data_IF_604893756349
#
_entry.id   IF_604893756349
#
_cell.length_a   1.000
_cell.length_b   1.000
_cell.length_c   1.000
_cell.angle_alpha   90.00
_cell.angle_beta   90.00
_cell.angle_gamma   90.00
#
_symmetry.space_group_name_H-M   'P 1'
#
loop_
_entity.id
_entity.type
_entity.pdbx_description
1 polymer ?
#
# COMPACT_ATOMS: atom_id res chain seq x y z
N UNK A 1 -83.91 -36.34 -2.94
CA UNK A 1 -83.72 -36.26 -4.60
C UNK A 1 -82.28 -36.98 -4.97
N UNK A 2 -82.73 -38.09 -5.69
CA UNK A 2 -81.13 -39.22 -6.19
C UNK A 2 -80.67 -38.40 -7.02
N UNK A 3 -79.46 -38.01 -6.73
CA UNK A 3 -78.61 -38.48 -8.12
C UNK A 3 -77.52 -39.50 -8.08
N UNK A 4 -77.81 -40.13 -9.48
CA UNK A 4 -77.10 -41.43 -9.42
C UNK A 4 -75.39 -40.87 -10.13
N UNK A 5 -74.62 -41.57 -9.45
CA UNK A 5 -72.95 -41.67 -9.36
C UNK A 5 -73.24 -43.01 -11.51
N UNK A 6 -71.92 -41.99 -12.27
CA UNK A 6 -71.85 -42.79 -13.50
C UNK A 6 -70.34 -43.01 -13.33
N UNK A 7 -70.13 -44.30 -13.41
CA UNK A 7 -69.11 -45.26 -13.59
C UNK A 7 -68.20 -44.37 -14.61
N UNK A 8 -66.81 -44.94 -14.23
CA UNK A 8 -65.72 -44.86 -14.91
C UNK A 8 -65.47 -45.08 -16.65
N UNK A 9 -65.41 -44.52 -17.48
CA UNK A 9 -64.96 -44.97 -18.99
C UNK A 9 -63.11 -45.35 -18.90
N UNK A 10 -63.17 -46.00 -19.75
CA UNK A 10 -61.43 -46.65 -20.09
C UNK A 10 -60.99 -45.39 -20.63
N UNK A 11 -59.93 -45.10 -20.20
CA UNK A 11 -58.95 -44.65 -21.01
C UNK A 11 -57.72 -45.10 -22.10
N UNK A 12 -57.64 -45.42 -23.45
CA UNK A 12 -57.05 -46.47 -23.84
C UNK A 12 -56.13 -45.60 -23.48
N UNK A 13 -54.51 -46.69 -23.48
CA UNK A 13 -53.30 -45.72 -23.70
C UNK A 13 -52.90 -45.15 -25.30
N UNK A 14 -53.50 -44.24 -25.42
CA UNK A 14 -52.74 -43.37 -26.95
C UNK A 14 -51.18 -43.67 -26.52
N UNK A 15 -50.58 -44.36 -27.56
CA UNK A 15 -49.44 -44.31 -27.71
C UNK A 15 -48.82 -43.05 -28.16
N UNK A 16 -48.21 -42.66 -27.54
CA UNK A 16 -47.36 -40.98 -27.42
C UNK A 16 -46.19 -41.38 -27.96
N UNK A 17 -45.65 -42.36 -28.96
CA UNK A 17 -44.57 -41.85 -29.80
C UNK A 17 -44.40 -40.72 -30.19
N UNK A 18 -43.84 -39.33 -29.40
CA UNK A 18 -43.35 -38.74 -30.37
C UNK A 18 -42.36 -38.63 -30.32
N UNK A 19 -41.53 -39.13 -31.31
CA UNK A 19 -40.46 -38.79 -31.81
C UNK A 19 -40.22 -37.34 -32.56
N UNK A 20 -40.05 -36.45 -31.16
CA UNK A 20 -39.48 -35.23 -31.53
C UNK A 20 -38.08 -35.01 -32.17
N UNK A 21 -38.16 -35.08 -33.00
CA UNK A 21 -36.78 -35.14 -34.13
C UNK A 21 -36.24 -34.02 -33.20
N UNK A 22 -34.85 -34.45 -33.09
CA UNK A 22 -33.99 -33.09 -32.37
C UNK A 22 -33.43 -32.01 -33.71
N UNK A 23 -34.24 -32.19 -34.85
CA UNK A 23 -33.59 -31.77 -35.81
C UNK A 23 -34.20 -30.44 -35.83
N UNK A 24 -34.99 -29.76 -35.52
CA UNK A 24 -36.26 -28.60 -35.74
C UNK A 24 -36.21 -27.33 -34.62
N UNK A 25 -34.95 -27.78 -33.55
CA UNK A 25 -34.82 -26.88 -32.40
C UNK A 25 -33.68 -25.89 -33.24
N UNK A 26 -34.26 -24.50 -33.26
CA UNK A 26 -33.28 -23.61 -33.84
C UNK A 26 -32.08 -23.20 -32.55
N UNK A 27 -30.90 -23.39 -33.26
CA UNK A 27 -29.92 -23.38 -32.27
C UNK A 27 -29.57 -22.13 -31.14
N UNK A 28 -30.53 -21.14 -31.14
CA UNK A 28 -30.99 -19.81 -30.52
C UNK A 28 -31.39 -20.70 -29.42
N UNK A 29 -31.91 -21.74 -29.57
CA UNK A 29 -33.01 -22.39 -28.19
C UNK A 29 -31.71 -23.56 -27.73
N UNK A 30 -30.93 -24.08 -28.22
CA UNK A 30 -30.06 -24.54 -27.85
C UNK A 30 -28.60 -24.41 -27.15
N UNK A 31 -28.09 -22.97 -27.48
CA UNK A 31 -27.03 -22.93 -27.04
C UNK A 31 -26.90 -21.31 -26.75
N UNK A 32 -26.36 -20.61 -25.52
CA UNK A 32 -26.48 -19.30 -25.34
C UNK A 32 -25.72 -18.67 -26.28
N UNK A 33 -25.64 -17.92 -26.81
CA UNK A 33 -24.69 -17.10 -27.65
C UNK A 33 -24.25 -15.93 -27.36
N UNK A 34 -23.62 -15.25 -27.63
CA UNK A 34 -23.11 -13.92 -27.55
C UNK A 34 -22.22 -13.60 -28.72
N UNK A 35 -22.55 -11.53 -29.24
CA UNK A 35 -21.47 -11.30 -30.23
C UNK A 35 -20.02 -11.17 -29.80
N UNK A 36 -19.20 -11.25 -31.30
CA UNK A 36 -17.96 -11.23 -30.52
C UNK A 36 -18.21 -8.98 -30.98
N UNK A 37 -17.60 -8.74 -30.28
CA UNK A 37 -17.12 -7.29 -30.08
C UNK A 37 -16.08 -6.33 -30.52
N UNK A 38 -15.78 -5.59 -30.76
CA UNK A 38 -14.84 -4.66 -31.15
C UNK A 38 -14.68 -3.78 -29.71
N UNK A 39 -14.04 -3.66 -29.75
CA UNK A 39 -13.78 -2.60 -28.49
C UNK A 39 -12.59 -1.97 -27.66
N UNK A 40 -12.01 -1.35 -26.87
CA UNK A 40 -11.35 -1.14 -25.74
C UNK A 40 -10.95 -2.12 -25.06
N UNK A 41 -10.18 -2.85 -24.60
CA UNK A 41 -9.34 -3.58 -23.29
C UNK A 41 -8.61 -3.16 -22.42
N UNK A 42 -8.72 -2.47 -21.21
CA UNK A 42 -7.45 -2.38 -20.38
C UNK A 42 -7.32 -3.61 -19.49
N UNK A 43 -6.17 -3.77 -18.82
CA UNK A 43 -5.68 -5.26 -17.90
C UNK A 43 -4.83 -3.95 -16.62
N UNK A 44 -5.83 -4.10 -16.13
CA UNK A 44 -5.33 -3.32 -14.41
C UNK A 44 -5.41 -4.63 -13.37
N UNK A 45 -4.28 -3.78 -12.11
CA UNK A 45 -4.05 -4.51 -11.21
C UNK A 45 -4.77 -3.88 -9.92
N UNK A 46 -5.51 -3.82 -9.00
CA UNK A 46 -5.86 -2.77 -7.88
C UNK A 46 -5.31 -3.22 -6.50
N UNK A 47 -5.05 -2.85 -5.96
CA UNK A 47 -4.60 -3.24 -4.45
C UNK A 47 -5.38 -2.09 -3.58
N UNK A 48 -5.24 -1.99 -2.08
CA UNK A 48 -5.16 -0.94 -1.02
C UNK A 48 -4.20 -0.16 -0.36
N UNK A 49 -4.35 1.29 -0.21
CA UNK A 49 -3.02 1.64 0.06
C UNK A 49 -3.27 2.55 1.31
N UNK A 50 -2.34 3.48 1.66
CA UNK A 50 -2.45 4.30 2.79
C UNK A 50 -2.13 5.98 2.69
N UNK A 51 -3.04 7.08 2.43
CA UNK A 51 -2.37 7.96 2.27
C UNK A 51 -1.46 8.69 2.95
N UNK A 52 -0.41 9.04 2.65
CA UNK A 52 0.00 9.69 3.91
C UNK A 52 0.78 11.17 3.04
N UNK A 53 1.42 11.88 3.62
CA UNK A 53 2.17 12.72 3.46
C UNK A 53 3.62 12.58 2.57
N UNK A 54 3.83 13.27 2.05
CA UNK A 54 5.41 13.03 1.01
C UNK A 54 6.64 13.21 2.20
N UNK A 55 6.83 14.09 2.97
CA UNK A 55 7.58 14.27 3.84
C UNK A 55 6.60 14.45 5.37
N UNK A 56 6.51 13.43 6.42
CA UNK A 56 6.04 13.45 8.11
C UNK A 56 7.01 13.51 8.38
N UNK A 57 7.33 14.58 9.48
CA UNK A 57 8.70 14.14 10.79
C UNK A 57 8.21 14.22 11.76
N UNK A 58 8.56 12.91 12.94
CA UNK A 58 8.48 12.81 13.99
C UNK A 58 8.99 13.56 14.47
N UNK A 59 8.22 14.24 15.77
CA UNK A 59 9.19 14.99 16.85
C UNK A 59 9.47 14.42 17.89
N UNK A 60 10.61 14.42 18.75
CA UNK A 60 11.16 13.55 19.76
C UNK A 60 11.70 14.35 20.97
N UNK A 61 11.90 13.73 21.90
CA UNK A 61 12.49 14.34 22.71
C UNK A 61 14.14 13.80 22.91
N UNK A 62 15.14 14.35 23.62
CA UNK A 62 16.33 14.31 23.99
C UNK A 62 16.59 13.65 25.37
N UNK A 63 15.92 14.42 25.99
CA UNK A 63 15.61 14.52 27.49
C UNK A 63 14.74 14.11 27.81
N UNK A 64 14.60 13.27 29.56
CA UNK A 64 13.63 13.00 30.06
C UNK A 64 12.89 13.92 30.74
N UNK A 65 11.54 13.95 31.06
CA UNK A 65 11.19 14.92 31.91
C UNK A 65 9.23 14.96 31.70
N UNK A 66 8.92 16.01 32.80
CA UNK A 66 7.56 16.06 32.93
C UNK A 66 7.31 17.04 32.08
N UNK A 67 6.09 17.14 31.52
CA UNK A 67 5.30 17.65 30.18
C UNK A 67 5.03 19.05 31.16
N UNK A 68 5.39 20.18 30.83
CA UNK A 68 4.86 21.43 31.65
C UNK A 68 3.85 22.34 31.09
N UNK A 69 4.39 22.26 29.72
CA UNK A 69 3.31 22.91 28.98
C UNK A 69 3.37 23.14 27.31
N UNK A 70 2.26 22.62 26.92
CA UNK A 70 2.07 22.19 25.65
C UNK A 70 1.52 23.87 24.43
N UNK A 71 2.06 24.46 23.49
CA UNK A 71 2.21 25.66 22.78
C UNK A 71 1.46 25.05 21.63
N UNK A 72 1.54 23.71 21.05
CA UNK A 72 1.00 23.61 19.58
C UNK A 72 -0.28 22.51 19.84
N UNK A 73 -1.29 22.35 18.66
CA UNK A 73 -2.07 21.43 19.48
C UNK A 73 -2.42 20.97 17.48
N UNK A 74 -3.77 19.96 17.90
CA UNK A 74 -3.76 19.27 16.32
C UNK A 74 -3.84 19.94 15.25
N UNK A 75 -3.81 20.27 13.84
CA UNK A 75 -4.06 20.48 12.89
C UNK A 75 -3.36 22.02 12.96
N UNK A 76 -2.74 22.83 14.00
CA UNK A 76 -2.02 24.11 14.05
C UNK A 76 -0.80 23.84 13.00
N UNK A 77 -0.41 25.07 12.16
CA UNK A 77 0.28 25.37 11.51
C UNK A 77 1.42 25.83 12.15
N UNK A 78 2.85 25.44 12.15
CA UNK A 78 3.63 25.10 12.52
C UNK A 78 4.69 26.05 11.90
N UNK A 79 5.83 27.03 12.41
CA UNK A 79 7.01 27.51 11.60
C UNK A 79 8.40 26.64 11.85
N UNK A 80 9.38 26.35 11.69
CA UNK A 80 10.35 25.64 11.78
C UNK A 80 11.13 26.74 13.02
N UNK A 81 11.69 26.13 14.09
CA UNK A 81 12.26 26.78 14.85
C UNK A 81 11.30 27.02 16.15
N UNK A 82 9.47 26.92 16.02
CA UNK A 82 8.60 27.51 16.84
C UNK A 82 8.33 26.88 17.81
N UNK A 83 8.15 26.72 19.36
CA UNK A 83 7.73 25.91 20.33
C UNK A 83 7.09 24.94 19.86
N UNK A 84 6.91 24.29 20.29
CA UNK A 84 5.83 22.91 20.59
C UNK A 84 5.09 22.52 22.23
N UNK A 85 6.42 22.18 22.96
CA UNK A 85 6.01 21.94 24.48
C UNK A 85 7.54 22.05 24.77
N UNK A 86 7.26 22.44 26.28
CA UNK A 86 7.78 22.85 27.07
C UNK A 86 8.03 21.80 28.32
N UNK A 87 9.09 20.91 28.53
CA UNK A 87 9.37 19.83 30.07
C UNK A 87 9.91 20.80 30.95
N UNK A 88 9.58 20.25 31.98
CA UNK A 88 9.65 20.80 33.81
C UNK A 88 11.31 21.23 33.31
N UNK A 89 11.54 22.05 33.64
CA UNK A 89 13.58 22.73 33.16
C UNK A 89 13.76 23.15 35.25
N UNK A 90 13.11 22.89 36.40
CA UNK A 90 13.99 23.24 37.80
C UNK A 90 14.95 22.71 37.82
N UNK A 91 15.19 20.94 37.29
CA UNK A 91 16.18 20.34 37.25
C UNK A 91 17.28 20.86 36.43
N UNK A 92 17.34 20.81 35.44
CA UNK A 92 18.17 22.01 34.64
C UNK A 92 18.75 23.29 34.54
N UNK A 93 17.69 23.53 35.25
CA UNK A 93 18.39 25.27 35.93
C UNK A 93 19.30 25.12 37.20
N UNK A 94 18.89 23.98 37.79
CA UNK A 94 19.92 23.64 39.36
C UNK A 94 21.22 23.25 38.41
N UNK A 95 21.16 22.17 37.79
CA UNK A 95 22.06 21.84 36.95
C UNK A 95 23.30 23.00 36.98
N UNK A 96 22.66 24.00 35.66
CA UNK A 96 23.70 25.12 35.04
C UNK A 96 23.78 26.21 36.22
N UNK A 97 23.10 25.77 37.70
CA UNK A 97 23.37 26.86 38.56
C UNK A 97 24.74 26.14 39.49
N UNK A 98 24.73 25.56 39.59
CA UNK A 98 25.34 24.59 39.99
C UNK A 98 27.26 24.50 39.24
N UNK A 99 27.23 23.87 37.94
CA UNK A 99 28.13 24.04 36.74
C UNK A 99 28.57 25.82 37.08
N UNK A 100 28.08 26.60 36.95
CA UNK A 100 28.35 28.36 36.92
C UNK A 100 28.95 28.60 38.05
N UNK A 101 28.63 28.01 39.52
CA UNK A 101 29.23 27.92 40.70
C UNK A 101 30.99 27.38 40.48
N UNK A 102 30.87 26.01 39.88
CA UNK A 102 32.20 26.09 39.57
C UNK A 102 32.83 26.51 38.39
N UNK A 103 32.51 26.70 37.56
CA UNK A 103 33.11 27.65 36.52
C UNK A 103 33.77 29.15 36.75
N UNK A 104 32.92 29.86 38.24
CA UNK A 104 33.45 31.18 38.90
C UNK A 104 34.20 30.63 39.58
N UNK A 105 34.47 29.09 40.89
CA UNK A 105 35.30 28.87 41.51
C UNK A 105 37.04 28.68 40.41
N UNK A 106 36.62 28.07 39.47
CA UNK A 106 37.98 27.91 38.86
C UNK A 106 38.85 29.10 38.07
N UNK A 107 37.28 30.30 37.77
CA UNK A 107 38.15 31.32 37.13
C UNK A 107 38.76 32.04 38.25
N UNK A 108 38.43 32.04 39.54
CA UNK A 108 39.15 32.43 40.49
C UNK A 108 40.25 31.79 41.20
N UNK A 109 40.53 30.02 40.73
CA UNK A 109 41.98 29.86 40.65
C UNK A 109 42.56 29.71 39.51
N UNK A 110 42.38 30.43 38.76
CA UNK A 110 43.29 30.55 37.34
C UNK A 110 43.69 31.77 37.54
N UNK A 111 42.96 33.04 37.75
CA UNK A 111 43.64 34.39 38.24
C UNK A 111 44.92 34.33 39.01
N UNK A 112 44.51 33.17 40.62
CA UNK A 112 45.04 33.02 41.15
C UNK A 112 46.36 32.93 41.08
N UNK A 113 46.44 31.44 39.94
CA UNK A 113 47.70 31.21 39.16
C UNK A 113 48.63 31.92 37.94
N UNK A 114 47.64 32.53 37.78
CA UNK A 114 48.50 33.62 36.74
C UNK A 114 48.86 34.75 37.57
N UNK A 115 48.31 35.33 38.99
CA UNK A 115 49.28 36.20 39.54
C UNK A 115 50.82 35.98 39.90
N UNK A 116 50.49 34.23 40.31
CA UNK A 116 51.34 33.50 41.07
C UNK A 116 52.73 33.17 40.15
N UNK A 117 52.11 32.99 38.70
CA UNK A 117 53.47 32.94 37.46
C UNK A 117 53.72 34.80 37.44
N UNK A 118 53.44 35.37 37.43
CA UNK A 118 53.49 36.77 36.62
C UNK A 118 54.57 37.20 37.99
N UNK A 119 54.36 36.99 39.02
CA UNK A 119 55.44 37.31 40.44
C UNK A 119 56.80 36.47 40.22
N UNK A 120 56.91 35.21 39.72
CA UNK A 120 57.40 34.31 39.56
C UNK A 120 58.62 34.78 38.65
N UNK A 121 58.10 35.17 37.88
CA UNK A 121 58.58 35.25 36.46
C UNK A 121 59.26 36.49 36.98
N UNK A 122 58.51 37.86 37.69
CA UNK A 122 59.56 38.56 37.98
C UNK A 122 61.05 38.44 39.07
N UNK A 123 60.62 37.93 39.88
CA UNK A 123 61.14 37.26 40.49
C UNK A 123 62.84 36.70 39.88
N UNK A 124 62.61 35.46 38.64
CA UNK A 124 63.57 35.01 38.25
C UNK A 124 63.98 35.72 37.57
N UNK A 125 63.85 37.18 36.78
CA UNK A 125 64.46 37.92 36.15
C UNK A 125 65.12 38.65 37.26
N UNK A 126 64.95 38.50 38.04
CA UNK A 126 66.12 39.32 39.41
C UNK A 126 66.54 38.39 40.15
N UNK A 127 66.99 37.33 39.45
CA UNK A 127 68.07 35.93 39.68
C UNK A 127 67.60 35.55 41.45
N UNK A 128 66.45 35.55 42.10
CA UNK A 128 65.94 35.39 43.39
C UNK A 128 65.28 34.12 43.42
N UNK A 129 64.84 33.26 42.92
CA UNK A 129 64.20 32.34 42.65
C UNK A 129 64.86 31.25 41.46
N UNK A 130 64.83 29.83 41.68
CA UNK A 130 64.82 28.85 40.70
C UNK A 130 64.22 28.75 39.46
N UNK A 131 65.10 28.39 38.65
CA UNK A 131 64.05 28.05 37.08
C UNK A 131 63.32 26.94 37.98
N UNK A 132 63.44 25.68 38.47
CA UNK A 132 61.81 24.92 39.04
C UNK A 132 61.31 25.86 39.41
N UNK A 133 61.54 26.86 40.47
CA UNK A 133 60.61 27.37 40.55
C UNK A 133 59.47 27.89 40.29
N UNK A 134 59.78 28.75 39.07
CA UNK A 134 59.14 29.19 37.72
C UNK A 134 58.65 28.20 36.83
N UNK A 135 59.35 27.25 36.46
CA UNK A 135 59.00 25.88 36.25
C UNK A 135 57.26 25.42 36.86
N UNK A 136 57.44 25.57 37.94
CA UNK A 136 56.75 24.75 38.93
C UNK A 136 54.98 25.71 38.45
N UNK A 137 55.13 27.18 38.70
CA UNK A 137 54.07 28.27 38.74
C UNK A 137 53.43 28.47 37.23
N UNK A 138 54.76 27.94 36.23
CA UNK A 138 54.16 27.90 34.73
C UNK A 138 53.31 26.35 34.52
N UNK A 139 53.44 25.46 35.16
CA UNK A 139 52.72 24.69 35.27
C UNK A 139 51.36 24.21 35.77
N UNK A 140 51.69 24.27 36.86
CA UNK A 140 50.21 25.36 37.65
C UNK A 140 49.15 26.33 37.02
N UNK A 141 49.92 27.38 36.57
CA UNK A 141 49.16 28.17 35.34
C UNK A 141 48.54 27.62 34.29
N UNK A 142 49.04 26.32 33.96
CA UNK A 142 48.91 25.25 32.79
C UNK A 142 47.52 24.27 32.98
N UNK A 143 47.39 24.14 34.44
CA UNK A 143 46.62 23.14 34.92
C UNK A 143 45.40 23.65 35.31
N UNK A 144 45.58 24.94 35.78
CA UNK A 144 43.99 25.80 36.65
C UNK A 144 43.57 26.40 35.10
N UNK A 145 44.00 26.44 33.80
CA UNK A 145 43.78 26.90 32.51
C UNK A 145 42.52 25.75 31.70
N UNK A 146 43.44 24.28 32.19
CA UNK A 146 42.49 23.44 31.58
C UNK A 146 41.64 22.86 32.55
N UNK A 147 41.64 23.02 33.91
CA UNK A 147 40.50 22.84 34.37
C UNK A 147 39.28 23.77 34.49
N UNK A 148 39.75 25.07 34.18
CA UNK A 148 38.87 25.74 33.70
C UNK A 148 38.23 25.81 32.42
N UNK A 149 38.78 24.92 31.30
CA UNK A 149 38.57 24.47 30.26
C UNK A 149 37.48 23.42 30.29
N UNK A 150 37.68 22.60 31.01
CA UNK A 150 36.89 20.93 31.11
C UNK A 150 35.43 21.45 32.13
N UNK A 151 35.37 22.56 33.05
CA UNK A 151 34.05 22.99 33.27
C UNK A 151 33.24 24.03 33.14
N UNK A 152 33.96 24.81 31.91
CA UNK A 152 33.10 25.53 30.51
C UNK A 152 32.73 24.31 29.99
N UNK A 153 33.02 23.23 29.45
CA UNK A 153 32.57 21.78 28.41
C UNK A 153 32.04 21.53 29.07
N UNK A 154 31.76 21.41 30.77
CA UNK A 154 30.15 20.78 31.74
C UNK A 154 29.52 21.76 31.61
N UNK A 155 29.67 23.32 31.94
CA UNK A 155 28.43 24.34 31.67
C UNK A 155 28.03 24.22 30.76
N UNK A 156 28.67 24.33 29.98
CA UNK A 156 27.66 23.96 27.90
C UNK A 156 27.38 23.02 27.91
N UNK A 157 27.12 21.71 28.33
CA UNK A 157 26.45 20.58 28.27
C UNK A 157 25.31 20.84 28.62
N UNK A 158 25.19 20.78 30.11
CA UNK A 158 24.12 21.71 30.70
C UNK A 158 23.24 22.61 30.29
N UNK A 159 23.88 23.65 29.76
CA UNK A 159 22.94 24.33 29.12
C UNK A 159 22.21 24.12 27.90
N UNK A 160 22.95 22.72 27.07
CA UNK A 160 22.56 22.14 25.83
C UNK A 160 21.08 21.43 26.16
N UNK A 161 21.31 20.67 27.17
CA UNK A 161 20.42 19.86 27.53
C UNK A 161 19.12 20.78 27.97
N UNK A 162 19.56 21.35 28.76
CA UNK A 162 18.35 23.05 29.37
C UNK A 162 17.83 22.82 27.92
N UNK A 163 18.59 23.25 26.88
CA UNK A 163 18.09 23.77 25.14
C UNK A 163 16.89 22.51 24.78
N UNK A 164 17.22 21.25 25.26
CA UNK A 164 16.92 19.91 24.58
C UNK A 164 15.25 19.73 25.10
N UNK A 165 15.32 20.38 26.71
CA UNK A 165 13.46 20.87 27.55
C UNK A 165 12.77 21.13 26.77
N UNK A 166 12.84 22.47 25.66
CA UNK A 166 12.35 22.87 24.85
C UNK A 166 12.32 22.36 23.78
N UNK A 167 10.78 22.14 23.17
CA UNK A 167 10.58 20.74 21.97
C UNK A 167 10.76 22.02 21.36
N UNK A 168 11.31 21.87 19.57
CA UNK A 168 11.10 22.87 18.93
C UNK A 168 10.36 22.10 17.56
N UNK A 169 9.69 22.89 16.87
CA UNK A 169 9.76 22.26 15.30
C UNK A 169 10.96 22.54 14.24
N UNK A 170 11.28 21.07 14.20
CA UNK A 170 12.62 21.10 12.92
C UNK A 170 12.31 21.82 11.42
N UNK A 171 10.86 21.59 11.31
CA UNK A 171 10.50 21.75 9.72
C UNK A 171 9.04 22.93 9.96
N UNK A 172 8.98 23.72 9.07
CA UNK A 172 7.46 24.36 8.88
C UNK A 172 6.42 23.26 8.78
N UNK A 173 5.38 23.49 9.10
CA UNK A 173 4.05 22.16 8.99
C UNK A 173 2.85 22.23 8.95
N UNK A 174 2.29 21.75 9.37
CA UNK A 174 0.84 21.17 10.06
C UNK A 174 1.18 19.98 10.79
N UNK A 175 0.62 20.27 12.40
CA UNK A 175 0.72 19.45 12.89
C UNK A 175 -0.37 18.16 12.95
N UNK A 176 -0.43 17.19 12.31
CA UNK A 176 -1.27 15.74 12.20
C UNK A 176 -1.42 15.03 13.74
N UNK A 177 -0.40 14.85 14.62
CA UNK A 177 -1.09 13.94 15.37
C UNK A 177 -0.10 14.97 16.82
N UNK A 178 -0.72 14.68 17.80
CA UNK A 178 0.25 14.73 19.35
C UNK A 178 -0.45 13.34 19.93
N UNK A 179 0.58 13.06 20.16
CA UNK A 179 0.96 12.05 21.02
C UNK A 179 1.19 12.16 22.65
N UNK A 180 1.29 13.39 23.59
CA UNK A 180 1.54 13.38 24.72
C UNK A 180 0.53 14.18 24.98
N UNK A 181 0.53 14.52 26.42
CA UNK A 181 -0.55 15.64 27.30
C UNK A 181 0.50 16.27 28.51
N UNK A 182 -0.63 17.45 29.00
CA UNK A 182 0.62 18.14 29.90
C UNK A 182 0.16 17.34 31.25
N UNK A 183 1.68 17.26 31.80
CA UNK A 183 1.45 16.46 32.87
C UNK A 183 2.22 15.03 33.09
N UNK A 184 2.02 14.18 31.62
CA UNK A 184 2.82 13.32 31.19
C UNK A 184 4.39 13.27 31.52
N UNK A 185 4.88 11.96 31.68
CA UNK A 185 6.07 11.55 31.82
C UNK A 185 7.02 11.64 30.86
N UNK A 186 7.85 11.85 29.87
CA UNK A 186 8.34 11.40 28.56
C UNK A 186 9.36 11.06 29.07
N UNK A 187 10.38 9.81 28.67
CA UNK A 187 11.69 9.16 29.01
C UNK A 187 12.21 8.90 27.48
N UNK A 188 13.59 9.49 27.15
CA UNK A 188 14.02 9.48 26.21
C UNK A 188 15.64 8.38 26.39
N UNK A 189 15.56 6.90 27.25
CA UNK A 189 16.03 6.25 27.67
C UNK A 189 16.61 5.35 26.42
N UNK A 190 16.10 4.26 25.84
CA UNK A 190 15.94 3.12 25.01
C UNK A 190 15.29 3.53 23.69
N UNK A 191 14.17 4.22 23.70
CA UNK A 191 13.72 4.72 22.23
C UNK A 191 13.29 6.01 22.74
N UNK A 192 13.77 7.18 21.61
CA UNK A 192 13.03 8.64 21.85
C UNK A 192 11.06 8.56 21.32
N UNK A 193 10.54 8.66 21.98
CA UNK A 193 8.82 8.57 22.23
C UNK A 193 8.48 9.65 21.16
N UNK A 194 7.69 9.38 20.07
CA UNK A 194 7.30 10.53 19.31
C UNK A 194 6.41 11.69 19.89
N UNK A 195 6.50 12.85 20.01
CA UNK A 195 5.35 13.58 20.98
C UNK A 195 4.52 14.33 19.98
N UNK A 196 5.03 14.58 18.58
CA UNK A 196 4.79 15.18 17.44
C UNK A 196 4.73 14.67 16.58
N UNK A 197 3.68 14.69 15.38
CA UNK A 197 4.21 14.06 13.75
C UNK A 197 3.74 15.71 12.96
N UNK A 198 3.93 16.04 12.41
CA UNK A 198 4.33 16.93 11.58
C UNK A 198 4.27 16.58 10.36
N UNK A 199 3.90 17.21 9.10
CA UNK A 199 3.41 17.26 7.63
C UNK A 199 3.84 18.28 7.21
N UNK A 200 4.90 18.58 6.57
CA UNK A 200 5.79 19.54 5.76
C UNK A 200 4.34 20.54 4.63
N UNK A 201 4.48 19.59 4.00
CA UNK A 201 2.97 19.81 2.94
C UNK A 201 2.14 19.06 2.74
N UNK A 202 1.04 19.45 2.93
CA UNK A 202 -0.11 18.58 2.70
C UNK A 202 -0.92 18.35 1.17
N UNK A 203 -0.27 19.80 0.55
CA UNK A 203 -1.04 19.82 -0.93
C UNK A 203 -0.23 18.39 -1.50
N UNK A 204 0.98 17.95 -1.51
CA UNK A 204 1.48 16.65 -1.92
C UNK A 204 1.29 16.01 -1.27
N UNK A 205 1.10 14.67 -1.66
CA UNK A 205 0.48 13.48 -0.69
C UNK A 205 1.01 12.18 -2.20
N UNK A 206 1.24 10.96 -0.65
CA UNK A 206 1.67 10.21 -1.28
C UNK A 206 0.79 8.89 -0.99
N UNK A 207 0.62 7.88 -1.59
CA UNK A 207 -0.08 6.69 -1.28
C UNK A 207 1.10 5.40 -0.94
N UNK A 208 0.76 4.69 0.02
CA UNK A 208 1.48 3.48 0.07
C UNK A 208 0.78 2.46 0.02
N UNK A 209 1.10 1.72 -1.29
CA UNK A 209 0.15 0.75 -1.81
C UNK A 209 0.90 -0.75 -1.73
N UNK A 210 0.38 -2.00 -0.85
CA UNK A 210 1.09 -3.22 -1.06
C UNK A 210 0.23 -4.30 -2.09
N UNK A 211 1.71 -4.36 -3.26
CA UNK A 211 0.84 -5.16 -4.70
C UNK A 211 1.63 -6.76 -4.24
N UNK A 212 0.56 -7.48 -4.80
CA UNK A 212 1.54 -9.13 -4.32
C UNK A 212 2.68 -9.28 -5.62
N UNK A 213 3.26 -10.01 -5.46
CA UNK A 213 4.51 -10.37 -6.06
C UNK A 213 4.37 -10.73 -7.43
N UNK A 214 2.93 -11.12 -8.00
CA UNK A 214 2.93 -11.79 -9.21
C UNK A 214 2.32 -10.63 -10.18
N UNK A 215 1.98 -9.41 -9.35
CA UNK A 215 2.00 -8.59 -9.96
C UNK A 215 2.91 -7.36 -10.72
N UNK A 216 3.81 -7.33 -9.96
CA UNK A 216 5.11 -6.59 -9.35
C UNK A 216 5.52 -6.08 -11.32
N UNK A 217 5.80 -7.39 -11.89
CA UNK A 217 6.52 -7.60 -13.13
C UNK A 217 5.80 -6.95 -14.00
N UNK A 218 4.75 -6.28 -13.90
CA UNK A 218 3.88 -5.57 -14.86
C UNK A 218 4.07 -4.05 -14.89
N UNK A 219 3.74 -3.60 -13.33
CA UNK A 219 3.97 -2.44 -13.24
C UNK A 219 5.42 -1.52 -13.46
N UNK A 220 5.55 -0.17 -13.85
CA UNK A 220 6.36 0.31 -14.56
C UNK A 220 6.13 1.74 -13.78
N UNK A 221 7.49 2.64 -13.08
CA UNK A 221 7.61 3.72 -12.46
C UNK A 221 7.33 4.66 -13.61
N UNK A 222 6.51 5.79 -13.54
CA UNK A 222 5.92 6.73 -14.39
C UNK A 222 4.34 6.14 -15.05
N UNK A 223 4.12 5.32 -14.87
CA UNK A 223 2.93 4.16 -14.79
C UNK A 223 1.19 5.70 -14.24
N UNK A 224 0.47 5.76 -14.97
CA UNK A 224 -0.65 6.05 -14.24
C UNK A 224 -1.51 5.61 -13.28
N UNK A 225 -2.42 5.98 -12.53
CA UNK A 225 -2.46 5.19 -11.53
C UNK A 225 -4.48 5.77 -11.36
N UNK A 226 -5.18 5.31 -11.41
CA UNK A 226 -5.97 5.85 -10.79
C UNK A 226 -6.74 5.50 -9.94
N UNK A 227 -7.34 6.00 -8.51
CA UNK A 227 -7.97 5.56 -7.10
C UNK A 227 -8.81 6.32 -6.58
N UNK A 228 -10.11 5.67 -5.32
CA UNK A 228 -10.73 6.38 -5.00
C UNK A 228 -10.25 5.75 -3.58
N UNK A 229 -11.33 6.98 -2.82
CA UNK A 229 -11.52 6.81 -1.71
C UNK A 229 -12.43 6.58 -0.81
N UNK A 230 -12.56 5.94 0.48
CA UNK A 230 -13.99 6.04 1.02
C UNK A 230 -14.51 7.06 1.19
N UNK A 231 -13.61 8.20 1.35
CA UNK A 231 -14.85 9.46 2.13
C UNK A 231 -15.51 9.97 0.73
N UNK A 232 -14.69 9.39 -0.45
CA UNK A 232 -15.26 10.40 -1.79
C UNK A 232 -15.72 9.15 -2.80
N UNK A 233 -16.59 7.78 -2.39
CA UNK A 233 -16.88 6.91 -3.12
C UNK A 233 -16.83 7.45 -4.77
N UNK A 234 -17.47 8.45 -5.14
CA UNK A 234 -18.40 8.85 -6.81
C UNK A 234 -16.77 9.95 -7.28
N UNK A 235 -16.00 9.92 -6.73
CA UNK A 235 -14.52 10.67 -6.91
C UNK A 235 -13.81 9.66 -7.53
N UNK A 236 -12.90 9.77 -8.65
CA UNK A 236 -11.93 9.21 -9.35
C UNK A 236 -10.81 10.20 -9.08
N UNK A 237 -9.86 9.90 -8.23
CA UNK A 237 -8.49 10.80 -8.23
C UNK A 237 -7.09 9.88 -9.40
N UNK A 238 -6.38 10.84 -9.72
CA UNK A 238 -5.49 10.25 -10.37
C UNK A 238 -4.15 10.81 -9.92
N UNK A 239 -3.17 9.50 -9.66
CA UNK A 239 -1.85 9.65 -9.64
C UNK A 239 -0.57 8.78 -10.59
N UNK A 240 0.19 9.20 -10.09
CA UNK A 240 1.56 8.27 -10.78
C UNK A 240 2.58 7.83 -9.88
N UNK A 241 2.91 6.22 -10.43
CA UNK A 241 3.52 5.41 -10.12
C UNK A 241 5.32 6.45 -10.17
N UNK A 242 5.27 6.50 -9.06
CA UNK A 242 6.82 7.50 -8.63
C UNK A 242 7.99 6.48 -8.26
N UNK A 243 7.43 5.42 -7.86
CA UNK A 243 8.47 4.53 -6.92
C UNK A 243 8.15 2.73 -6.75
N UNK A 244 8.94 1.98 -6.95
CA UNK A 244 8.81 0.46 -6.30
C UNK A 244 9.65 0.45 -5.42
N UNK A 245 9.27 0.10 -4.27
CA UNK A 245 10.19 -0.31 -2.70
C UNK A 245 10.87 -1.89 -3.02
N UNK A 246 12.22 -2.09 -3.56
CA UNK A 246 12.62 -2.91 -4.05
C UNK A 246 12.57 -3.95 -2.06
N UNK A 247 12.70 -3.67 -1.16
CA UNK A 247 12.37 -4.70 0.11
C UNK A 247 10.83 -4.95 0.26
N UNK A 248 10.58 -6.12 0.08
CA UNK A 248 9.71 -6.92 -0.13
C UNK A 248 9.03 -7.19 2.04
N UNK A 249 8.09 -6.83 1.61
CA UNK A 249 7.08 -7.29 2.93
C UNK A 249 6.55 -8.72 3.43
N UNK A 250 6.70 -9.16 4.15
CA UNK A 250 6.55 -10.77 3.95
C UNK A 250 5.50 -10.68 5.71
N UNK A 251 4.39 -11.14 4.80
CA UNK A 251 3.08 -11.63 6.02
C UNK A 251 2.20 -12.32 6.13
N UNK A 252 2.63 -13.36 6.83
CA UNK A 252 1.59 -14.76 6.40
C UNK A 252 1.66 -15.49 5.56
N UNK A 253 3.51 -15.82 4.70
CA UNK A 253 4.04 -16.49 3.94
C UNK A 253 3.50 -15.25 2.41
N UNK A 254 2.80 -14.39 2.74
CA UNK A 254 2.30 -13.91 1.06
C UNK A 254 3.73 -12.87 1.43
N UNK A 255 4.11 -12.56 0.09
CA UNK A 255 4.91 -11.44 -0.46
C UNK A 255 4.54 -10.54 -1.11
N UNK A 256 4.63 -9.44 -0.38
CA UNK A 256 4.08 -7.82 -1.07
C UNK A 256 5.28 -7.05 -1.09
N UNK A 257 5.20 -6.12 -2.56
CA UNK A 257 6.41 -5.09 -2.55
C UNK A 257 5.16 -3.62 -2.46
N UNK A 258 5.89 -2.64 -1.89
CA UNK A 258 5.41 -1.17 -1.53
C UNK A 258 5.34 -0.66 -2.76
N UNK A 259 4.51 0.24 -3.47
CA UNK A 259 4.22 0.96 -4.34
C UNK A 259 3.80 2.43 -4.19
N UNK A 260 4.65 3.03 -3.85
CA UNK A 260 4.92 4.30 -3.81
C UNK A 260 3.97 5.38 -5.70
N UNK A 261 2.78 5.61 -4.93
CA UNK A 261 1.93 6.60 -5.78
C UNK A 261 2.13 8.00 -5.45
N UNK A 262 2.44 8.64 -6.29
CA UNK A 262 2.79 10.37 -5.97
C UNK A 262 1.18 10.60 -6.11
N UNK A 263 0.63 11.67 -5.66
CA UNK A 263 -0.77 12.28 -5.78
C UNK A 263 -0.48 13.71 -5.55
N UNK A 264 -1.20 14.73 -6.16
CA UNK A 264 -1.48 16.10 -5.81
C UNK A 264 -2.84 16.49 -5.58
N UNK A 265 -2.22 17.35 -3.90
CA UNK A 265 -3.76 17.54 -3.67
C UNK A 265 -3.91 18.88 -2.77
N UNK A 266 -4.49 19.66 -4.06
CA UNK A 266 -4.20 21.12 -4.23
C UNK A 266 -5.56 21.50 -3.48
N UNK A 267 -6.17 21.11 -3.04
CA UNK A 267 -8.14 21.58 -2.69
C UNK A 267 -7.51 20.61 -0.96
N UNK A 268 -6.56 19.92 -0.41
CA UNK A 268 -6.35 19.46 0.93
C UNK A 268 -7.61 18.48 1.83
N UNK A 269 -8.62 17.89 0.54
CA UNK A 269 -9.47 17.38 0.22
C UNK A 269 -8.76 15.52 1.09
N UNK A 270 -7.70 15.70 0.71
CA UNK A 270 -7.81 13.91 1.10
C UNK A 270 -6.06 14.10 2.21
N UNK A 271 -6.61 13.52 3.28
CA UNK A 271 -6.24 13.54 4.78
C UNK A 271 -5.65 12.67 4.87
N UNK A 272 -4.07 12.65 5.68
CA UNK A 272 -3.53 12.02 5.99
C UNK A 272 -4.20 10.58 6.93
N UNK A 273 -3.93 9.37 6.42
CA UNK A 273 -4.01 7.81 7.28
C UNK A 273 -5.45 7.09 6.63
N UNK A 274 -6.35 8.10 5.35
CA UNK A 274 -7.18 7.75 4.54
C UNK A 274 -6.89 6.32 3.59
N UNK A 275 -7.86 5.27 3.72
CA UNK A 275 -7.58 3.97 2.68
C UNK A 275 -7.88 4.65 1.32
N UNK A 276 -7.03 4.36 0.29
CA UNK A 276 -7.14 4.30 -1.46
C UNK A 276 -7.12 2.94 -1.68
N UNK A 277 -8.38 3.06 -3.03
CA UNK A 277 -8.32 1.53 -3.18
C UNK A 277 -7.51 2.28 -5.16
N UNK A 278 -6.07 1.88 -5.24
CA UNK A 278 -5.71 2.09 -6.69
C UNK A 278 -5.45 0.91 -7.43
N UNK A 279 -5.99 1.76 -8.54
CA UNK A 279 -5.74 0.88 -9.63
C UNK A 279 -4.75 1.42 -10.40
N UNK A 280 -3.83 0.70 -11.14
CA UNK A 280 -2.82 0.40 -12.15
C UNK A 280 -3.57 0.49 -13.56
N UNK A 281 -3.40 0.77 -14.44
CA UNK A 281 -3.04 0.17 -15.75
C UNK A 281 -1.96 -0.14 -16.53
N UNK A 282 -1.84 -1.59 -16.90
CA UNK A 282 -0.80 -2.18 -17.06
C UNK A 282 -0.72 -2.34 -18.65
N UNK A 283 -1.65 -2.92 -19.30
CA UNK A 283 -2.06 -2.45 -20.81
C UNK A 283 -3.58 -1.58 -21.01
N UNK A 284 -3.19 -1.00 -22.56
CA UNK A 284 -4.22 -1.05 -22.89
C UNK A 284 -4.58 -1.00 -24.09
N UNK A 285 -5.61 -1.93 -24.92
CA UNK A 285 -5.37 -2.32 -26.41
C UNK A 285 -6.80 -1.51 -27.11
N UNK A 286 -6.38 -0.71 -27.63
CA UNK A 286 -7.66 -0.08 -28.72
C UNK A 286 -7.97 -0.98 -29.82
N UNK A 287 -9.23 -0.87 -29.91
CA UNK A 287 -10.18 -1.10 -30.84
C UNK A 287 -10.01 -3.25 -31.46
N UNK A 288 -9.89 -3.81 -30.52
CA UNK A 288 -9.21 -5.16 -30.62
C UNK A 288 -11.07 -5.78 -30.40
N UNK A 289 -10.90 -7.28 -31.02
CA UNK A 289 -11.73 -8.25 -31.09
C UNK A 289 -12.12 -8.91 -29.48
N UNK A 290 -12.92 -8.76 -28.74
CA UNK A 290 -13.18 -9.16 -27.41
C UNK A 290 -14.27 -10.31 -27.52
N UNK A 291 -13.82 -11.37 -27.16
CA UNK A 291 -14.65 -12.82 -26.67
C UNK A 291 -15.16 -12.87 -25.08
N UNK A 292 -15.87 -12.71 -24.92
CA UNK A 292 -16.59 -13.25 -22.94
C UNK A 292 -15.44 -14.55 -22.87
N UNK A 293 -15.32 -14.28 -21.54
CA UNK A 293 -14.24 -15.35 -21.17
C UNK A 293 -15.20 -16.57 -21.01
N UNK A 294 -16.33 -16.71 -20.62
CA UNK A 294 -17.28 -17.75 -21.05
C UNK A 294 -16.87 -18.30 -22.37
N UNK A 295 -16.92 -17.83 -23.24
CA UNK A 295 -17.22 -18.91 -24.59
C UNK A 295 -15.68 -19.65 -24.77
N UNK A 296 -14.29 -19.03 -23.75
CA UNK A 296 -13.22 -19.48 -23.59
C UNK A 296 -12.93 -20.91 -23.28
N UNK A 297 -13.79 -21.02 -22.19
CA UNK A 297 -14.18 -22.05 -21.09
C UNK A 297 -15.15 -23.25 -21.69
N UNK A 298 -15.80 -22.47 -22.56
CA UNK A 298 -17.04 -23.58 -23.06
C UNK A 298 -16.34 -24.97 -23.90
N UNK A 299 -17.37 -26.27 -23.04
CA UNK A 299 -16.44 -26.97 -23.47
C UNK A 299 -18.02 -28.30 -24.28
N UNK A 300 -18.36 -28.35 -25.21
CA UNK A 300 -19.48 -29.19 -25.84
C UNK A 300 -19.36 -30.19 -25.27
N UNK A 301 -21.09 -31.00 -25.11
CA UNK A 301 -21.17 -31.91 -23.99
C UNK A 301 -21.41 -33.18 -24.82
N UNK A 302 -21.79 -32.97 -26.16
CA UNK A 302 -22.19 -33.87 -27.22
C UNK A 302 -21.37 -34.53 -27.91
N UNK A 303 -21.05 -35.84 -27.81
CA UNK A 303 -20.14 -37.16 -27.95
C UNK A 303 -19.59 -36.91 -29.50
N UNK A 304 -20.69 -37.04 -30.39
CA UNK A 304 -20.58 -36.73 -31.66
C UNK A 304 -19.94 -35.32 -32.33
N UNK A 305 -19.71 -34.17 -31.42
CA UNK A 305 -18.79 -33.13 -32.03
C UNK A 305 -17.70 -33.61 -31.24
N UNK A 306 -17.36 -34.53 -30.28
CA UNK A 306 -15.93 -35.04 -29.77
C UNK A 306 -15.31 -36.19 -30.75
N UNK A 307 -15.96 -36.67 -31.69
CA UNK A 307 -15.65 -37.74 -32.28
C UNK A 307 -15.31 -36.76 -33.46
N UNK A 308 -15.76 -35.73 -34.14
CA UNK A 308 -15.65 -34.82 -35.39
C UNK A 308 -14.42 -34.12 -35.03
N UNK A 309 -13.92 -34.22 -33.77
CA UNK A 309 -12.81 -33.62 -33.39
C UNK A 309 -11.24 -34.35 -33.14
N UNK A 310 -12.12 -35.51 -32.96
CA UNK A 310 -10.90 -36.51 -33.26
C UNK A 310 -10.21 -36.86 -34.28
N UNK A 311 -10.73 -36.44 -35.95
CA UNK A 311 -10.67 -36.83 -37.06
C UNK A 311 -9.80 -35.52 -38.14
N UNK A 312 -10.10 -34.68 -37.10
CA UNK A 312 -9.35 -33.05 -37.57
C UNK A 312 -8.06 -33.04 -37.24
N UNK A 313 -7.63 -33.51 -35.56
CA UNK A 313 -6.46 -33.86 -34.64
C UNK A 313 -5.26 -34.41 -35.69
N UNK A 314 -5.76 -35.18 -36.55
CA UNK A 314 -4.23 -35.63 -37.15
C UNK A 314 -3.36 -35.31 -38.41
N UNK A 315 -4.28 -34.15 -38.58
CA UNK A 315 -3.24 -33.60 -39.75
C UNK A 315 -2.47 -32.03 -39.65
N UNK A 316 -2.67 -31.96 -38.55
CA UNK A 316 -2.02 -30.38 -38.22
C UNK A 316 -0.90 -31.01 -36.98
N UNK A 317 -0.14 -31.64 -36.64
CA UNK A 317 0.91 -31.65 -35.73
C UNK A 317 2.05 -31.49 -36.19
N UNK A 318 2.37 -31.16 -37.73
CA UNK A 318 3.95 -30.66 -38.27
C UNK A 318 4.00 -29.10 -38.55
N UNK A 319 2.68 -28.64 -38.02
CA UNK A 319 3.28 -26.97 -38.82
C UNK A 319 3.14 -26.16 -37.40
N UNK A 320 3.67 -26.02 -36.41
CA UNK A 320 3.76 -24.82 -35.47
C UNK A 320 4.68 -25.36 -34.32
N UNK A 321 5.90 -25.02 -34.65
CA UNK A 321 7.06 -24.34 -34.08
C UNK A 321 7.60 -23.54 -34.36
N UNK A 322 7.16 -22.32 -34.39
CA UNK A 322 7.60 -21.17 -34.24
C UNK A 322 6.99 -20.16 -33.21
N UNK A 323 7.48 -19.73 -31.90
CA UNK A 323 8.25 -18.39 -31.45
C UNK A 323 6.82 -17.59 -30.93
N UNK A 324 6.04 -17.72 -30.34
CA UNK A 324 5.87 -17.04 -29.05
C UNK A 324 5.46 -17.21 -27.95
N UNK A 325 6.50 -17.16 -26.91
CA UNK A 325 5.88 -17.03 -25.36
C UNK A 325 5.23 -16.49 -24.28
N UNK A 326 4.41 -15.29 -25.10
CA UNK A 326 3.77 -14.52 -24.44
C UNK A 326 2.02 -14.30 -24.93
N UNK A 327 1.61 -15.41 -25.86
CA UNK A 327 0.32 -15.54 -26.47
C UNK A 327 -0.14 -17.16 -25.59
N UNK A 328 -1.24 -16.36 -24.62
CA UNK A 328 -1.99 -17.62 -24.92
C UNK A 328 -2.73 -18.34 -25.76
N UNK A 329 -3.00 -19.86 -26.24
CA UNK A 329 -3.83 -20.52 -27.02
C UNK A 329 -5.09 -20.98 -26.43
N UNK A 330 -6.51 -20.17 -27.22
CA UNK A 330 -7.70 -20.13 -26.72
C UNK A 330 -8.45 -21.67 -27.47
N UNK A 331 -9.61 -21.87 -27.77
CA UNK A 331 -10.11 -22.46 -28.34
C UNK A 331 -12.09 -21.53 -28.14
N UNK A 332 -12.30 -21.64 -29.23
CA UNK A 332 -13.67 -20.52 -29.54
C UNK A 332 -14.53 -21.46 -30.18
N UNK A 333 -15.76 -21.54 -29.83
CA UNK A 333 -17.18 -22.26 -30.68
C UNK A 333 -17.75 -21.28 -31.32
N UNK A 334 -17.56 -20.91 -32.41
CA UNK A 334 -18.18 -19.63 -33.40
C UNK A 334 -19.79 -20.95 -33.72
N UNK A 335 -20.78 -20.22 -33.98
CA UNK A 335 -21.93 -21.02 -34.81
C UNK A 335 -22.21 -20.34 -36.44
N UNK A 336 -21.90 -21.22 -36.97
CA UNK A 336 -21.35 -21.27 -38.53
C UNK A 336 -22.64 -21.30 -38.72
N UNK A 337 -23.49 -21.34 -40.21
CA UNK A 337 -24.61 -22.58 -40.80
C UNK A 337 -25.39 -23.12 -39.70
N UNK A 338 -25.52 -23.28 -38.58
CA UNK A 338 -26.40 -23.63 -37.47
C UNK A 338 -25.43 -24.76 -36.90
N UNK A 339 -24.29 -25.12 -37.21
CA UNK A 339 -23.48 -25.71 -36.41
C UNK A 339 -22.32 -25.41 -35.84
N UNK A 340 -21.39 -25.66 -34.64
CA UNK A 340 -20.64 -25.25 -33.62
C UNK A 340 -19.30 -25.65 -34.63
N UNK A 341 -18.51 -24.38 -34.88
CA UNK A 341 -17.27 -24.88 -35.72
C UNK A 341 -15.97 -24.09 -34.45
N UNK A 342 -15.44 -25.57 -34.36
CA UNK A 342 -14.07 -25.17 -33.21
C UNK A 342 -13.32 -24.17 -34.13
N UNK A 343 -12.65 -23.14 -33.69
CA UNK A 343 -11.63 -21.87 -33.96
C UNK A 343 -10.51 -22.01 -32.90
N UNK A 344 -9.23 -21.82 -33.25
CA UNK A 344 -8.44 -22.09 -32.72
C UNK A 344 -8.00 -20.40 -32.40
N UNK A 345 -8.10 -19.53 -31.60
CA UNK A 345 -7.62 -18.20 -31.47
C UNK A 345 -6.40 -18.44 -30.64
N UNK A 346 -5.59 -16.74 -30.75
CA UNK A 346 -4.49 -16.59 -29.85
C UNK A 346 -4.97 -16.01 -29.14
N UNK A 347 -4.91 -15.94 -27.17
CA UNK A 347 -5.25 -15.16 -26.71
C UNK A 347 -4.36 -13.99 -25.82
N UNK A 348 -4.78 -12.65 -25.88
CA UNK A 348 -3.90 -12.11 -25.46
C UNK A 348 -4.58 -11.46 -24.02
N UNK A 349 -4.46 -10.26 -23.72
CA UNK A 349 -4.94 -9.32 -22.15
C UNK A 349 -6.54 -9.73 -22.02
N UNK A 350 -6.57 -10.04 -20.65
CA UNK A 350 -8.31 -10.32 -20.15
C UNK A 350 -8.59 -9.11 -19.17
N UNK A 351 -9.76 -8.78 -19.19
CA UNK A 351 -9.92 -7.80 -18.35
C UNK A 351 -10.88 -8.12 -17.54
N UNK A 352 -11.45 -10.02 -16.92
CA UNK A 352 -11.90 -10.66 -16.25
C UNK A 352 -13.47 -11.16 -16.94
N UNK A 353 -14.13 -10.20 -17.88
CA UNK A 353 -14.80 -10.62 -18.79
C UNK A 353 -15.14 -10.97 -19.83
N UNK A 354 -14.00 -10.07 -20.43
CA UNK A 354 -13.47 -10.14 -21.71
C UNK A 354 -12.14 -10.58 -22.20
N UNK A 355 -11.96 -11.58 -23.00
CA UNK A 355 -10.46 -11.16 -23.45
C UNK A 355 -10.27 -10.87 -24.60
N UNK A 356 -9.09 -10.30 -25.79
CA UNK A 356 -8.71 -10.38 -26.58
C UNK A 356 -7.89 -11.62 -27.23
N UNK A 357 -8.45 -11.66 -28.45
CA UNK A 357 -7.93 -12.69 -29.54
C UNK A 357 -7.60 -11.94 -30.64
N UNK A 358 -6.32 -12.59 -31.45
CA UNK A 358 -6.29 -12.15 -32.65
C UNK A 358 -6.11 -13.59 -33.28
N UNK A 359 -7.48 -13.14 -34.51
CA UNK A 359 -7.60 -14.42 -35.36
C UNK A 359 -7.85 -13.77 -36.59
N UNK A 360 -7.84 -14.03 -37.73
CA UNK A 360 -7.76 -13.99 -39.00
C UNK A 360 -9.31 -14.39 -39.25
N UNK A 361 -9.77 -15.64 -38.49
CA UNK A 361 -11.11 -16.49 -39.16
C UNK A 361 -12.12 -16.15 -38.27
N UNK A 362 -12.44 -15.39 -37.40
CA UNK A 362 -13.33 -14.38 -36.70
C UNK A 362 -13.37 -13.28 -37.28
N UNK A 363 -14.78 -13.03 -37.38
CA UNK A 363 -15.40 -11.65 -37.74
C UNK A 363 -16.37 -10.49 -36.75
N UNK A 364 -16.07 -9.40 -36.34
CA UNK A 364 -16.58 -8.48 -35.90
C UNK A 364 -18.49 -9.10 -35.65
N UNK A 365 -19.37 -9.28 -34.63
CA UNK A 365 -20.89 -9.33 -35.23
C UNK A 365 -20.77 -10.86 -34.89
N UNK A 366 -19.72 -12.11 -34.93
CA UNK A 366 -20.02 -13.06 -35.18
C UNK A 366 -19.99 -13.91 -33.22
N UNK A 367 -21.23 -14.88 -33.96
CA UNK A 367 -21.69 -15.06 -32.75
C UNK A 367 -21.23 -16.39 -31.80
N UNK A 368 -20.54 -16.58 -30.91
CA UNK A 368 -20.08 -17.29 -30.20
C UNK A 368 -20.77 -17.72 -28.92
N UNK A 369 -20.31 -19.35 -28.76
CA UNK A 369 -21.23 -20.28 -27.51
C UNK A 369 -20.72 -19.73 -26.54
N UNK A 370 -21.17 -19.05 -25.47
CA UNK A 370 -20.84 -19.46 -23.76
C UNK A 370 -21.25 -20.86 -23.12
N UNK A 371 -22.52 -20.83 -23.10
CA UNK A 371 -23.35 -22.05 -22.99
C UNK A 371 -24.18 -23.36 -23.68
N UNK A 372 -24.44 -24.01 -22.85
CA UNK A 372 -25.29 -25.34 -23.47
C UNK A 372 -26.93 -24.83 -22.66
N UNK A 373 -27.86 -24.24 -23.41
CA UNK A 373 -29.41 -24.19 -22.79
C UNK A 373 -29.88 -25.50 -22.50
N UNK A 374 -29.64 -26.47 -22.95
CA UNK A 374 -30.61 -27.68 -23.04
C UNK A 374 -30.46 -28.14 -21.08
N UNK A 375 -29.74 -27.68 -20.54
CA UNK A 375 -29.42 -28.58 -18.96
C UNK A 375 -29.89 -27.62 -18.17
N UNK A 376 -30.50 -26.43 -17.91
CA UNK A 376 -30.85 -25.82 -17.13
C UNK A 376 -32.34 -25.61 -16.22
N UNK A 377 -32.97 -26.84 -17.19
CA UNK A 377 -34.55 -27.35 -16.79
C UNK A 377 -34.41 -28.36 -15.84
N UNK A 378 -33.20 -28.90 -15.28
CA UNK A 378 -32.91 -29.73 -14.23
C UNK A 378 -32.55 -30.03 -13.14
N UNK A 379 -32.45 -28.65 -12.55
CA UNK A 379 -32.10 -28.26 -11.42
C UNK A 379 -33.43 -27.21 -10.64
N UNK A 380 -34.66 -28.25 -10.38
CA UNK A 380 -35.49 -28.12 -9.95
C UNK A 380 -35.34 -28.46 -8.67
N UNK A 381 -35.93 -27.45 -7.42
CA UNK A 381 -35.45 -27.71 -5.92
C UNK A 381 -35.26 -29.22 -5.64
N UNK A 382 -34.49 -29.78 -4.88
CA UNK A 382 -34.62 -30.86 -4.38
C UNK A 382 -35.26 -30.92 -3.28
N UNK A 383 -36.36 -31.99 -3.41
CA UNK A 383 -37.49 -31.99 -2.34
C UNK A 383 -36.96 -32.29 -0.80
N UNK A 384 -37.26 -31.52 -0.02
CA UNK A 384 -36.66 -31.81 1.43
C UNK A 384 -37.38 -33.56 1.96
N UNK A 385 -36.29 -34.21 1.86
CA UNK A 385 -36.72 -35.11 2.31
C UNK A 385 -37.20 -35.29 4.27
N UNK A 386 -38.15 -35.75 4.91
CA UNK A 386 -39.08 -35.80 6.32
C UNK A 386 -37.93 -35.70 7.43
N UNK A 387 -38.48 -34.97 8.12
CA UNK A 387 -37.14 -34.70 9.56
C UNK A 387 -37.40 -35.43 10.28
N UNK A 388 -36.48 -36.04 10.83
CA UNK A 388 -36.28 -37.08 11.83
C UNK A 388 -36.15 -36.31 13.56
N UNK A 389 -36.35 -36.36 14.12
CA UNK A 389 -36.56 -35.68 15.36
C UNK A 389 -34.88 -35.82 15.99
N UNK A 390 -34.79 -34.94 17.11
CA UNK A 390 -33.37 -35.12 17.25
C UNK A 390 -33.69 -36.07 18.91
N UNK A 391 -32.64 -37.04 18.50
CA UNK A 391 -32.56 -37.81 20.13
C UNK A 391 -31.57 -37.01 21.31
N UNK A 392 -31.99 -36.78 22.23
CA UNK A 392 -31.48 -36.64 23.35
C UNK A 392 -30.63 -37.64 23.88
N UNK A 393 -29.52 -36.73 24.22
CA UNK A 393 -28.53 -37.97 25.17
C UNK A 393 -27.96 -36.04 25.80
#
# INVERSE_FOLDING_TARGET
FFFKQKTAYEIRPRDWSSDVCSSDLKPEDLYRLQPVTTGDIEQNVTANGTINPVSLVNVGTQVSGRVKKIYADFNDQVKKGQVLLELEDELFKAQIAASMGNVKNNEASLELAKANEARMRSLFEKEYVSKQELDQSIQALKSAEAQLSTTKAQLKRDQTNYGYSIIKSPVSGVVVDRVVDVGQTVAASLQTPTLFKIAQDLSKMQIDTSFAEADIGRIQVGQAAKFSVDAFPNTNFEGVVKQIRLNPTNTANVVTYNIVVSVDNPDQKLLPGMTAYVNINFAKHENVLLVPNAALRYKPKNEELKLAMKKNNKSDESKSKLNNDSLGSGKVYVLRNNKPEMIRVQTSITNGKFTEIISSDIKPNEFVITADMANDQKSGPSSQGPNRPPRVF
#
